data_IF_634948002821
#
_entry.id   IF_634948002821
#
_cell.length_a   1.000
_cell.length_b   1.000
_cell.length_c   1.000
_cell.angle_alpha   90.00
_cell.angle_beta   90.00
_cell.angle_gamma   90.00
#
_symmetry.space_group_name_H-M   'P 1'
#
loop_
_entity.id
_entity.type
_entity.pdbx_description
1 polymer ?
#
# COMPACT_ATOMS: atom_id res chain seq x y z
N UNK A 1 2.85 -7.90 -4.08
CA UNK A 1 2.50 -8.00 -2.60
C UNK A 1 2.16 -6.86 -1.99
N UNK A 2 1.47 -6.60 -0.77
CA UNK A 2 1.18 -5.47 0.18
C UNK A 2 1.83 -5.91 1.54
N UNK A 3 2.65 -4.69 2.03
CA UNK A 3 2.42 -4.50 3.70
C UNK A 3 2.24 -4.27 4.62
N UNK A 4 1.08 -4.77 5.46
CA UNK A 4 0.30 -3.87 6.11
C UNK A 4 1.23 -4.40 7.63
N UNK A 5 0.75 -2.96 8.62
CA UNK A 5 1.16 -2.72 9.91
C UNK A 5 -0.35 -2.51 11.07
N UNK A 6 0.03 -3.73 11.72
CA UNK A 6 -0.95 -4.22 12.98
C UNK A 6 -0.71 -3.85 14.18
N UNK A 7 -1.58 -3.22 14.96
CA UNK A 7 -1.50 -2.61 15.97
C UNK A 7 -1.56 -1.29 16.37
N UNK A 8 -1.27 -0.57 15.00
CA UNK A 8 -1.29 1.15 14.61
C UNK A 8 -2.42 1.56 14.96
N UNK A 9 -2.75 2.77 15.67
CA UNK A 9 -4.15 3.29 15.88
C UNK A 9 -4.88 4.30 14.74
N UNK A 10 -4.04 3.68 13.43
CA UNK A 10 -4.27 4.28 11.89
C UNK A 10 -3.80 2.84 11.22
N UNK A 11 -5.14 3.06 9.90
CA UNK A 11 -4.73 2.00 8.73
C UNK A 11 -3.15 2.22 7.88
N UNK A 12 -2.62 1.48 8.21
CA UNK A 12 -1.18 1.66 7.20
C UNK A 12 -0.96 0.35 6.29
N UNK A 13 -1.25 0.51 5.25
CA UNK A 13 -0.58 -0.11 4.27
C UNK A 13 0.67 0.40 3.56
N UNK A 14 1.77 -0.40 2.95
CA UNK A 14 2.92 0.18 2.29
C UNK A 14 3.17 -0.96 1.14
N UNK A 15 3.88 -0.66 0.03
CA UNK A 15 4.63 -1.64 -1.04
C UNK A 15 5.58 -2.59 -0.43
N UNK A 16 5.43 -3.84 -0.73
CA UNK A 16 6.52 -4.91 -0.52
C UNK A 16 7.98 -5.21 -1.25
N UNK A 17 8.26 -3.62 -1.57
CA UNK A 17 9.75 -3.41 -2.71
C UNK A 17 10.43 -2.41 -1.28
N UNK A 18 11.42 -2.07 -1.90
CA UNK A 18 12.24 -1.22 -1.70
C UNK A 18 12.31 0.23 -2.88
N UNK A 19 13.24 0.97 -2.42
CA UNK A 19 13.28 2.55 -2.93
C UNK A 19 14.05 2.35 -4.61
N UNK A 20 14.30 0.99 -5.12
CA UNK A 20 14.74 0.75 -6.45
C UNK A 20 15.62 2.46 -7.53
N UNK A 21 16.81 2.48 -6.79
CA UNK A 21 17.47 4.00 -6.96
C UNK A 21 17.74 3.52 -8.47
N UNK A 22 18.30 2.96 -9.09
CA UNK A 22 18.55 2.30 -10.61
C UNK A 22 17.47 2.33 -11.47
N UNK A 23 15.80 2.73 -10.85
CA UNK A 23 14.99 2.31 -11.65
C UNK A 23 14.44 3.94 -11.73
N UNK A 24 14.67 4.82 -11.00
CA UNK A 24 14.53 6.15 -10.82
C UNK A 24 14.36 7.22 -11.65
N UNK A 25 13.31 7.58 -11.96
CA UNK A 25 13.27 8.34 -13.69
C UNK A 25 13.29 7.84 -15.04
N UNK A 26 13.63 6.42 -14.84
CA UNK A 26 13.82 5.38 -15.83
C UNK A 26 12.24 5.22 -16.72
N UNK A 27 11.31 5.06 -16.16
CA UNK A 27 9.23 4.57 -16.62
C UNK A 27 9.61 3.51 -16.18
N UNK A 28 10.48 2.36 -16.00
CA UNK A 28 10.73 1.00 -15.49
C UNK A 28 10.05 0.26 -14.70
N UNK A 29 9.79 1.19 -13.73
CA UNK A 29 9.31 0.88 -12.44
C UNK A 29 7.55 0.34 -12.52
N UNK A 30 7.45 -1.01 -11.72
CA UNK A 30 6.29 -1.38 -11.77
C UNK A 30 5.02 -0.78 -10.75
N UNK A 31 4.41 -0.29 -10.61
CA UNK A 31 3.62 0.31 -9.90
C UNK A 31 2.29 -0.39 -9.01
N UNK A 32 2.12 -1.84 -9.79
CA UNK A 32 1.30 -2.60 -9.14
C UNK A 32 0.90 -2.29 -7.53
N UNK A 33 2.49 -3.22 -7.04
CA UNK A 33 2.51 -3.01 -5.35
C UNK A 33 2.34 -1.70 -4.80
N UNK A 34 2.34 -0.92 -5.64
CA UNK A 34 1.64 0.56 -4.61
C UNK A 34 0.26 0.40 -5.13
N UNK A 35 -0.18 0.43 -6.32
CA UNK A 35 -1.68 0.17 -6.59
C UNK A 35 -2.48 -0.97 -5.36
N UNK A 36 -2.01 -2.18 -5.32
CA UNK A 36 -2.38 -3.09 -4.62
C UNK A 36 -2.42 -2.14 -3.25
N UNK A 37 -1.13 -1.32 -2.43
CA UNK A 37 -1.19 -0.56 -1.14
C UNK A 37 -2.22 -0.32 -0.83
N UNK A 38 -2.51 0.99 -2.19
CA UNK A 38 -3.91 1.79 -1.75
C UNK A 38 -5.14 1.43 -2.04
N UNK A 39 -5.35 0.44 -2.41
CA UNK A 39 -7.07 -0.19 -2.66
C UNK A 39 -6.57 -1.00 -1.59
N UNK A 40 -5.96 -1.47 -1.21
CA UNK A 40 -6.21 -2.24 0.42
C UNK A 40 -6.27 -1.30 1.36
N UNK A 41 -6.06 -0.18 1.29
CA UNK A 41 -6.42 0.80 2.68
C UNK A 41 -7.61 1.41 2.60
N UNK A 42 -8.00 1.18 1.17
CA UNK A 42 -9.58 2.01 0.92
C UNK A 42 -10.49 0.61 1.15
N UNK A 43 -10.21 -0.32 1.10
CA UNK A 43 -10.94 -1.66 1.34
C UNK A 43 -11.50 -1.57 2.70
N UNK A 44 -10.30 -1.71 3.75
CA UNK A 44 -10.21 -1.54 5.13
C UNK A 44 -10.87 -0.11 5.90
N UNK A 45 -10.58 1.03 5.39
CA UNK A 45 -11.48 2.09 5.12
C UNK A 45 -12.95 1.86 5.02
N UNK A 46 -13.64 1.49 4.37
CA UNK A 46 -14.84 1.05 3.92
C UNK A 46 -15.22 -0.39 4.98
N UNK A 47 -14.46 -1.31 5.10
CA UNK A 47 -14.56 -2.00 5.90
C UNK A 47 -14.84 -1.62 7.33
N UNK A 48 -13.77 -0.79 8.07
CA UNK A 48 -13.82 -0.06 9.61
C UNK A 48 -15.29 0.91 9.33
N UNK A 49 -15.91 1.95 8.29
CA UNK A 49 -17.09 2.57 8.26
C UNK A 49 -18.25 1.24 8.32
N UNK A 50 -18.36 0.56 8.06
CA UNK A 50 -19.76 -0.37 7.90
C UNK A 50 -19.74 -1.38 9.48
N UNK A 51 -18.65 -0.82 10.43
CA UNK A 51 -18.98 -1.40 12.29
C UNK A 51 -19.24 -0.09 12.80
N UNK A 52 -20.18 0.44 12.15
CA UNK A 52 -21.09 1.21 13.08
C UNK A 52 -22.74 1.04 13.20
#
# INVERSE_FOLDING_TARGET
GVNVTLGLPVIRTSVDHGTALDLAGSGRADPGSLFAAVELAIAMVAAKRGVA
#
